data_IF_430099001598
#
_entry.id   IF_430099001598
#
_cell.length_a   1.000
_cell.length_b   1.000
_cell.length_c   1.000
_cell.angle_alpha   90.00
_cell.angle_beta   90.00
_cell.angle_gamma   90.00
#
_symmetry.space_group_name_H-M   'P 1'
#
loop_
_entity.id
_entity.type
_entity.pdbx_description
1 polymer ?
#
# COMPACT_ATOMS: atom_id res chain seq x y z
N UNK A 1 -2.04 -16.65 23.53
CA UNK A 1 -3.10 -16.22 22.55
C UNK A 1 -2.09 -14.57 22.17
N UNK A 2 -2.62 -14.20 20.70
CA UNK A 2 -1.81 -13.59 19.69
C UNK A 2 -3.58 -12.60 19.33
N UNK A 3 -3.74 -11.10 19.76
CA UNK A 3 -4.88 -10.93 19.51
C UNK A 3 -5.62 -10.60 18.72
N UNK A 4 -4.55 -10.13 17.90
CA UNK A 4 -4.71 -10.01 15.75
C UNK A 4 -4.43 -11.22 14.88
N UNK A 5 -4.25 -12.37 15.74
CA UNK A 5 -4.31 -13.68 15.32
C UNK A 5 -5.46 -13.69 14.20
N UNK A 6 -6.43 -13.64 13.77
CA UNK A 6 -7.38 -13.39 12.88
C UNK A 6 -7.28 -12.72 11.20
N UNK A 7 -5.81 -11.91 11.60
CA UNK A 7 -5.26 -11.18 10.30
C UNK A 7 -5.11 -12.53 9.74
N UNK A 8 -4.60 -13.65 9.91
CA UNK A 8 -3.74 -14.58 9.11
C UNK A 8 -4.73 -15.05 8.70
N UNK A 9 -6.43 -14.97 9.02
CA UNK A 9 -7.65 -15.46 8.01
C UNK A 9 -7.34 -15.25 6.67
N UNK A 10 -7.18 -14.14 6.51
CA UNK A 10 -7.00 -13.29 4.68
C UNK A 10 -5.26 -13.46 4.35
N UNK A 11 -4.60 -14.31 4.97
CA UNK A 11 -2.81 -14.82 4.02
C UNK A 11 -3.26 -15.28 2.82
N UNK A 12 -4.30 -16.44 3.26
CA UNK A 12 -4.19 -17.46 2.20
C UNK A 12 -5.10 -16.47 0.72
N UNK A 13 -6.16 -15.94 1.05
CA UNK A 13 -6.52 -14.80 -0.15
C UNK A 13 -5.36 -13.67 -0.61
N UNK A 14 -4.50 -12.93 0.38
CA UNK A 14 -3.63 -11.79 -0.38
C UNK A 14 -2.89 -12.79 -1.00
N UNK A 15 -2.32 -13.96 -0.68
CA UNK A 15 -0.89 -14.92 -1.64
C UNK A 15 -1.77 -15.12 -3.09
N UNK A 16 -3.08 -15.61 -2.65
CA UNK A 16 -3.48 -15.77 -4.33
C UNK A 16 -3.95 -14.68 -5.38
N UNK A 17 -3.96 -13.60 -4.51
CA UNK A 17 -4.42 -11.78 -5.21
C UNK A 17 -3.20 -11.72 -5.45
N UNK A 18 -1.76 -12.17 -5.01
CA UNK A 18 -0.31 -12.12 -5.77
C UNK A 18 0.52 -10.90 -4.46
N UNK A 19 0.29 -11.03 -3.15
CA UNK A 19 0.66 -9.87 -2.75
C UNK A 19 2.31 -9.57 -3.10
N UNK A 20 2.58 -11.07 -2.82
CA UNK A 20 4.44 -11.45 -3.48
C UNK A 20 4.37 -11.87 -4.79
N UNK A 21 3.85 -11.85 -5.50
CA UNK A 21 3.86 -12.11 -6.67
C UNK A 21 4.80 -10.89 -7.53
N UNK A 22 5.58 -10.89 -8.49
CA UNK A 22 6.25 -10.29 -9.50
C UNK A 22 7.29 -9.31 -7.99
N UNK A 23 7.09 -9.61 -7.04
CA UNK A 23 7.81 -8.58 -5.86
C UNK A 23 9.73 -8.91 -6.10
N UNK A 24 9.98 -10.21 -6.47
CA UNK A 24 11.42 -10.21 -6.16
C UNK A 24 12.01 -10.23 -7.68
N UNK A 25 11.41 -10.01 -8.40
CA UNK A 25 11.61 -9.33 -10.20
C UNK A 25 11.31 -7.85 -10.57
N UNK A 26 10.34 -7.38 -9.24
CA UNK A 26 10.33 -5.64 -9.58
C UNK A 26 11.31 -5.17 -8.46
N UNK A 27 11.39 -5.54 -7.43
CA UNK A 27 12.33 -4.89 -6.55
C UNK A 27 14.00 -5.85 -6.47
N UNK A 28 15.02 -5.11 -6.06
CA UNK A 28 16.21 -5.00 -5.75
C UNK A 28 15.71 -5.54 -4.04
N UNK A 29 17.02 -6.76 -3.76
CA UNK A 29 17.38 -7.07 -2.67
C UNK A 29 17.01 -6.24 -1.63
N UNK A 30 16.79 -6.58 -0.75
CA UNK A 30 16.74 -5.71 0.50
C UNK A 30 17.89 -5.99 1.72
N UNK A 31 18.82 -5.39 1.77
CA UNK A 31 19.93 -5.91 2.98
C UNK A 31 19.09 -6.13 4.41
N UNK A 32 19.88 -6.75 5.16
CA UNK A 32 19.32 -7.24 6.78
C UNK A 32 18.52 -8.04 7.21
N UNK A 33 18.16 -8.53 8.24
CA UNK A 33 17.59 -9.70 9.12
C UNK A 33 16.46 -10.31 7.98
N UNK A 34 15.35 -8.84 7.63
CA UNK A 34 14.22 -9.00 7.25
C UNK A 34 14.09 -8.90 6.09
N UNK A 35 13.74 -9.86 5.33
CA UNK A 35 13.77 -10.36 3.82
C UNK A 35 11.84 -9.24 3.04
N UNK A 36 12.17 -8.82 1.55
CA UNK A 36 11.17 -7.76 1.44
C UNK A 36 9.82 -8.55 1.53
N UNK A 37 9.57 -10.57 1.16
CA UNK A 37 8.47 -10.86 1.63
C UNK A 37 7.84 -10.74 2.98
N UNK A 38 9.16 -10.06 3.86
CA UNK A 38 8.89 -9.96 5.21
C UNK A 38 8.47 -8.89 5.23
N UNK A 39 8.48 -7.60 4.64
CA UNK A 39 8.45 -6.40 5.19
C UNK A 39 6.80 -5.92 3.90
N UNK A 40 6.31 -6.69 3.37
CA UNK A 40 5.09 -6.82 2.14
C UNK A 40 3.96 -7.70 3.18
N UNK A 41 4.44 -8.61 4.19
CA UNK A 41 3.65 -9.41 4.46
C UNK A 41 3.18 -8.28 5.99
N UNK A 42 4.53 -7.88 6.45
CA UNK A 42 3.91 -6.97 7.36
C UNK A 42 2.91 -5.70 7.07
N UNK A 43 3.34 -4.90 6.25
CA UNK A 43 2.39 -3.73 5.69
C UNK A 43 0.97 -4.55 5.48
N UNK A 44 0.83 -5.53 5.12
CA UNK A 44 -0.64 -5.74 4.02
C UNK A 44 -1.41 -6.36 5.76
N UNK A 45 -0.39 -7.33 6.85
CA UNK A 45 -1.26 -7.59 7.94
C UNK A 45 -1.30 -6.52 8.90
N UNK A 46 -0.51 -5.06 9.21
CA UNK A 46 -0.52 -3.95 9.70
C UNK A 46 -2.22 -3.11 9.15
N UNK A 47 -2.20 -3.30 7.95
CA UNK A 47 -3.63 -2.75 7.06
C UNK A 47 -4.48 -3.25 7.04
N UNK A 48 -4.72 -4.49 7.53
CA UNK A 48 -5.83 -5.13 7.71
C UNK A 48 -6.40 -5.73 9.16
N UNK A 49 -5.30 -5.25 10.25
CA UNK A 49 -5.62 -4.90 11.48
C UNK A 49 -6.04 -3.41 11.78
N UNK A 50 -6.08 -2.51 10.60
CA UNK A 50 -6.38 -1.26 10.87
C UNK A 50 -5.64 -0.70 11.66
N UNK A 51 -4.24 -1.21 11.94
CA UNK A 51 -3.31 -0.24 12.13
C UNK A 51 -2.95 1.48 11.46
N UNK A 52 -3.09 2.50 12.15
CA UNK A 52 -3.44 3.90 11.99
C UNK A 52 -1.91 4.10 10.34
N UNK A 53 -0.85 3.79 11.34
CA UNK A 53 0.23 4.33 10.92
C UNK A 53 1.84 3.64 11.35
N UNK A 54 2.84 3.69 10.46
CA UNK A 54 3.70 2.79 11.22
C UNK A 54 4.10 3.20 12.88
N UNK A 55 4.11 4.33 13.17
CA UNK A 55 4.13 4.98 14.31
C UNK A 55 3.43 4.32 15.06
N UNK A 56 2.52 3.93 15.08
CA UNK A 56 1.25 3.09 15.96
C UNK A 56 1.99 1.73 16.78
N UNK A 57 2.93 1.04 15.58
CA UNK A 57 3.37 0.10 15.88
C UNK A 57 4.16 0.20 17.15
N UNK A 58 4.46 1.13 17.84
CA UNK A 58 5.14 1.35 18.91
C UNK A 58 4.49 0.87 20.15
N UNK A 59 3.31 1.13 19.84
CA UNK A 59 2.18 0.77 20.84
C UNK A 59 1.75 -0.60 20.80
N UNK A 60 2.06 -1.44 19.82
CA UNK A 60 1.77 -2.81 19.38
C UNK A 60 3.01 -4.01 20.24
N UNK A 61 2.22 -4.92 20.62
CA UNK A 61 2.91 -6.08 21.43
C UNK A 61 4.08 -6.75 20.27
N UNK A 62 5.29 -6.71 20.47
CA UNK A 62 6.41 -7.03 19.12
C UNK A 62 6.49 -8.32 18.42
N UNK A 63 5.83 -9.06 20.08
CA UNK A 63 6.37 -10.60 19.95
C UNK A 63 5.15 -11.06 19.50
N UNK A 64 4.01 -10.78 20.04
CA UNK A 64 2.88 -11.31 18.81
C UNK A 64 2.47 -10.99 17.61
N UNK A 65 3.17 -9.69 17.01
CA UNK A 65 3.12 -9.62 15.82
C UNK A 65 4.38 -10.04 15.35
N UNK A 66 5.30 -10.24 15.61
CA UNK A 66 6.36 -11.17 15.45
C UNK A 66 5.42 -12.92 14.58
N UNK A 67 5.27 -13.30 16.15
CA UNK A 67 4.62 -14.42 15.47
C UNK A 67 3.47 -14.62 14.35
N UNK A 68 2.84 -13.90 14.00
CA UNK A 68 2.39 -13.76 12.39
C UNK A 68 2.40 -13.55 11.64
N UNK A 69 4.16 -12.70 11.41
CA UNK A 69 5.10 -13.22 10.48
C UNK A 69 6.14 -14.16 10.38
N UNK A 70 5.93 -15.21 11.43
CA UNK A 70 6.91 -16.52 11.94
C UNK A 70 8.05 -16.37 12.32
N UNK A 71 7.96 -15.34 13.28
CA UNK A 71 9.05 -14.21 13.72
C UNK A 71 9.27 -14.29 15.25
N UNK A 72 10.32 -14.01 15.85
CA UNK A 72 10.79 -13.62 17.31
C UNK A 72 9.67 -12.10 17.76
N UNK A 73 9.83 -11.27 16.56
CA UNK A 73 9.40 -10.09 16.24
C UNK A 73 9.11 -9.35 15.51
N UNK A 74 8.18 -8.51 15.41
CA UNK A 74 8.30 -7.52 14.02
C UNK A 74 9.11 -6.36 14.25
N UNK A 75 9.55 -6.48 12.75
CA UNK A 75 10.35 -5.17 12.77
C UNK A 75 10.28 -3.77 13.64
N UNK A 76 10.90 -3.08 14.07
CA UNK A 76 11.13 -1.72 14.82
C UNK A 76 10.44 -0.74 13.84
N UNK A 77 9.50 0.10 14.01
CA UNK A 77 9.06 0.97 13.26
C UNK A 77 10.06 1.74 12.65
N UNK A 78 11.93 2.39 13.10
CA UNK A 78 12.94 2.77 12.15
C UNK A 78 12.98 1.88 11.31
N UNK A 79 12.83 0.80 11.91
CA UNK A 79 13.81 -0.30 10.43
C UNK A 79 12.59 -0.47 9.62
N UNK A 80 11.11 -0.58 9.75
CA UNK A 80 10.22 -0.72 8.70
C UNK A 80 10.33 0.50 7.90
N UNK A 81 10.30 1.47 8.72
CA UNK A 81 10.33 2.93 7.63
C UNK A 81 11.50 2.90 7.03
N UNK A 82 12.96 2.53 6.89
CA UNK A 82 13.95 2.54 6.63
C UNK A 82 13.49 1.84 5.35
N UNK A 83 13.45 0.20 5.44
CA UNK A 83 12.73 -0.47 4.64
C UNK A 83 12.16 -0.17 3.31
N UNK A 84 10.98 0.44 3.82
CA UNK A 84 9.82 0.61 2.64
C UNK A 84 10.38 2.58 2.42
N UNK A 85 11.18 3.32 2.59
CA UNK A 85 11.68 4.51 2.09
C UNK A 85 12.38 3.95 0.66
N UNK A 86 13.64 3.26 1.09
CA UNK A 86 14.03 2.38 -0.21
C UNK A 86 13.13 1.90 -1.45
N UNK A 87 11.91 0.90 -1.18
CA UNK A 87 10.96 0.58 -1.63
C UNK A 87 10.53 1.57 -2.46
N UNK A 88 10.17 2.61 -1.79
CA UNK A 88 9.29 4.00 -2.33
C UNK A 88 10.17 5.17 -3.32
N UNK A 89 11.84 4.53 -3.10
CA UNK A 89 12.70 5.58 -4.04
C UNK A 89 12.71 4.91 -5.17
N UNK A 90 12.25 3.74 -5.37
CA UNK A 90 12.27 2.68 -6.90
C UNK A 90 10.62 3.02 -7.19
N UNK A 91 10.70 4.24 -7.40
CA UNK A 91 8.92 4.63 -8.21
C UNK A 91 8.14 3.84 -9.33
N UNK A 92 9.58 3.54 -9.84
CA UNK A 92 9.42 3.00 -11.02
C UNK A 92 8.92 1.33 -11.37
N UNK A 93 9.80 1.14 -10.29
CA UNK A 93 9.52 -0.14 -10.18
C UNK A 93 8.32 -0.93 -9.12
N UNK A 94 7.70 -0.10 -8.58
CA UNK A 94 6.63 0.18 -7.59
C UNK A 94 5.53 0.24 -8.71
N UNK A 95 5.49 0.75 -9.24
CA UNK A 95 4.60 1.00 -11.06
C UNK A 95 4.44 -0.17 -11.54
N UNK A 96 5.79 -0.23 -12.26
CA UNK A 96 6.03 -2.02 -12.65
C UNK A 96 5.02 -3.01 -12.45
N UNK A 97 5.54 -3.81 -10.67
CA UNK A 97 4.85 -4.15 -9.84
C UNK A 97 2.90 -4.18 -9.70
N UNK A 98 2.75 -2.57 -9.91
CA UNK A 98 1.52 -2.76 -9.49
C UNK A 98 0.02 -2.90 -10.74
N UNK A 99 1.22 -2.59 -11.71
CA UNK A 99 0.75 -2.95 -13.44
C UNK A 99 0.94 -4.09 -13.69
N UNK A 100 2.14 -4.88 -12.97
CA UNK A 100 2.16 -6.57 -13.93
C UNK A 100 0.63 -7.25 -12.72
N UNK A 101 -0.02 -7.01 -11.84
CA UNK A 101 -0.61 -7.60 -10.94
C UNK A 101 -1.94 -6.77 -11.48
N UNK A 102 -2.17 -5.56 -11.73
CA UNK A 102 -3.42 -4.99 -12.45
C UNK A 102 -3.68 -5.68 -13.45
N UNK A 103 -3.03 -5.97 -14.54
CA UNK A 103 -3.05 -6.73 -16.04
C UNK A 103 -3.39 -7.97 -15.67
N UNK A 104 -2.75 -8.53 -15.17
CA UNK A 104 -3.24 -10.33 -14.33
C UNK A 104 -4.89 -10.09 -13.93
N UNK A 105 -5.29 -9.34 -12.71
CA UNK A 105 -6.40 -9.20 -12.40
C UNK A 105 -7.55 -9.05 -13.30
N UNK A 106 -7.37 -7.87 -14.30
CA UNK A 106 -7.96 -7.31 -15.60
C UNK A 106 -7.94 -8.54 -16.49
N UNK A 107 -6.82 -9.28 -16.94
CA UNK A 107 -6.83 -10.51 -17.79
C UNK A 107 -8.08 -12.04 -16.99
N UNK A 108 -7.89 -11.94 -16.08
CA UNK A 108 -8.94 -12.76 -14.97
C UNK A 108 -10.50 -12.99 -15.34
N UNK A 109 -10.36 -11.49 -15.12
CA UNK A 109 -11.38 -10.65 -15.14
C UNK A 109 -12.10 -9.73 -16.59
N UNK A 110 -12.39 -10.14 -17.65
CA UNK A 110 -12.44 -9.20 -18.67
C UNK A 110 -13.59 -8.58 -18.65
N UNK A 111 -14.77 -9.29 -17.99
CA UNK A 111 -16.40 -8.70 -17.95
C UNK A 111 -16.45 -7.51 -16.86
N UNK A 112 -15.01 -7.69 -15.54
CA UNK A 112 -15.36 -6.92 -14.97
C UNK A 112 -14.56 -5.40 -15.72
N UNK A 113 -13.42 -5.69 -16.19
CA UNK A 113 -12.43 -4.95 -16.73
C UNK A 113 -12.97 -3.84 -17.49
N UNK A 114 -14.12 -4.21 -18.16
CA UNK A 114 -14.94 -3.54 -19.78
C UNK A 114 -14.99 -2.35 -19.43
N UNK A 115 -15.62 -2.15 -18.13
CA UNK A 115 -16.04 -0.70 -17.49
C UNK A 115 -15.51 -0.23 -16.30
N UNK A 116 -14.15 0.51 -16.53
CA UNK A 116 -13.52 1.18 -14.79
C UNK A 116 -13.88 2.33 -14.72
N UNK A 117 -14.23 2.53 -13.02
CA UNK A 117 -14.44 3.85 -12.22
C UNK A 117 -13.42 4.36 -11.86
N UNK A 118 -13.04 5.17 -12.19
CA UNK A 118 -11.53 6.56 -11.57
C UNK A 118 -12.31 7.34 -10.85
N UNK A 119 -11.75 7.27 -9.10
CA UNK A 119 -12.15 7.61 -8.10
C UNK A 119 -10.70 8.66 -7.62
N UNK A 120 -10.91 9.92 -7.36
CA UNK A 120 -9.36 11.20 -6.68
C UNK A 120 -10.14 11.13 -5.20
N UNK A 121 -9.28 10.97 -4.59
CA UNK A 121 -9.07 10.91 -3.55
C UNK A 121 -8.00 12.07 -2.86
N UNK A 122 -8.58 13.00 -2.17
CA UNK A 122 -7.28 13.60 -1.43
C UNK A 122 -6.55 13.07 0.10
N UNK A 123 -5.55 13.29 -0.30
CA UNK A 123 -4.86 12.53 0.93
C UNK A 123 -4.06 13.96 1.60
N UNK A 124 -5.03 14.50 2.74
CA UNK A 124 -4.40 15.69 3.38
C UNK A 124 -3.19 14.66 4.49
N UNK A 125 -2.18 16.11 4.16
CA UNK A 125 -0.66 16.03 4.59
C UNK A 125 -0.82 16.80 5.74
N UNK A 126 -0.40 16.35 6.94
CA UNK A 126 -0.61 16.97 8.22
C UNK A 126 0.75 17.64 8.34
N UNK A 127 1.75 17.32 8.06
CA UNK A 127 3.24 17.35 8.02
C UNK A 127 4.00 18.55 7.76
N UNK A 128 5.16 18.69 8.79
CA UNK A 128 5.86 20.21 8.42
C UNK A 128 7.30 20.12 7.42
N UNK A 129 7.57 18.94 7.07
CA UNK A 129 8.79 18.57 6.19
C UNK A 129 8.45 18.65 4.92
N UNK A 130 7.32 18.04 4.38
CA UNK A 130 7.24 17.86 2.79
C UNK A 130 6.57 19.06 2.16
N UNK A 131 7.45 19.91 1.36
CA UNK A 131 6.51 20.99 0.67
C UNK A 131 5.54 20.16 -0.40
N UNK A 132 4.17 19.91 0.05
CA UNK A 132 3.15 19.84 -1.33
C UNK A 132 1.99 21.09 -1.46
N UNK A 133 1.93 20.93 -2.67
CA UNK A 133 1.05 21.31 -3.21
C UNK A 133 -0.78 21.72 -2.32
N UNK A 134 -1.36 22.87 -2.33
CA UNK A 134 -2.49 23.00 -1.95
C UNK A 134 -3.61 22.13 -2.43
N UNK A 135 -4.67 21.32 -1.99
CA UNK A 135 -5.94 20.93 -2.87
C UNK A 135 -7.18 21.25 -1.74
N UNK A 136 -7.94 20.92 -3.09
CA UNK A 136 -9.56 21.58 -2.32
C UNK A 136 -9.91 20.03 -1.42
N UNK A 137 -10.25 20.02 -0.51
CA UNK A 137 -11.05 18.72 0.10
C UNK A 137 -12.18 19.14 0.26
N UNK A 138 -13.36 18.63 -0.58
CA UNK A 138 -14.44 18.79 -0.51
C UNK A 138 -15.23 18.78 0.43
N UNK A 139 -14.67 17.99 1.47
CA UNK A 139 -15.29 17.10 2.72
C UNK A 139 -15.03 17.82 3.52
N UNK A 140 -14.12 19.14 3.56
CA UNK A 140 -13.41 19.89 4.84
C UNK A 140 -13.54 21.51 4.44
N UNK A 141 -14.46 21.38 2.76
CA UNK A 141 -14.32 23.02 2.51
C UNK A 141 -13.33 23.67 2.57
N UNK A 142 -11.76 23.34 2.64
CA UNK A 142 -10.96 23.53 2.78
C UNK A 142 -9.37 23.48 1.46
N UNK A 143 -8.70 24.42 0.87
CA UNK A 143 -7.32 24.37 0.66
C UNK A 143 -6.58 23.66 1.46
N UNK A 144 -6.20 22.23 1.12
CA UNK A 144 -5.31 21.76 2.15
C UNK A 144 -3.97 21.21 1.16
N UNK A 145 -2.89 20.71 2.38
CA UNK A 145 -1.62 20.13 1.51
C UNK A 145 -1.84 19.03 1.71
N UNK A 146 -2.00 18.42 0.69
CA UNK A 146 -1.71 16.73 0.13
C UNK A 146 -1.45 16.14 -0.91
N UNK A 147 -1.64 14.96 -1.19
CA UNK A 147 -1.24 14.07 -2.70
C UNK A 147 -2.86 13.98 -3.02
N UNK A 148 -2.95 13.44 -4.41
CA UNK A 148 -4.46 12.80 -4.68
C UNK A 148 -4.14 11.31 -4.92
N UNK A 149 -4.85 10.72 -4.85
CA UNK A 149 -4.76 9.27 -4.70
C UNK A 149 -5.97 8.99 -5.73
N UNK A 150 -5.55 8.30 -7.24
CA UNK A 150 -6.52 8.67 -8.04
C UNK A 150 -6.65 7.08 -8.15
N UNK A 151 -7.85 6.32 -7.63
CA UNK A 151 -8.17 4.74 -7.68
C UNK A 151 -8.88 4.10 -8.94
N UNK A 152 -8.21 2.88 -9.46
CA UNK A 152 -8.93 2.93 -10.49
C UNK A 152 -9.66 1.26 -10.48
N UNK A 153 -10.94 1.61 -10.43
CA UNK A 153 -11.59 0.31 -9.94
C UNK A 153 -12.45 -0.60 -10.92
N UNK A 154 -12.67 -1.66 -10.77
CA UNK A 154 -13.39 -2.65 -11.67
C UNK A 154 -15.37 -2.25 -11.37
N UNK A 155 -16.32 -2.16 -11.97
CA UNK A 155 -17.21 -2.78 -12.19
C UNK A 155 -18.19 -2.68 -11.11
N UNK A 156 -17.75 -4.20 -10.24
CA UNK A 156 -17.69 -4.34 -9.09
C UNK A 156 -17.46 -3.86 -8.27
N UNK A 157 -16.60 -3.11 -8.15
CA UNK A 157 -15.82 -2.30 -6.90
C UNK A 157 -14.63 -2.92 -6.94
N UNK A 158 -13.95 -3.66 -7.47
CA UNK A 158 -12.48 -3.97 -7.19
C UNK A 158 -11.64 -2.90 -7.01
N UNK A 159 -10.71 -2.54 -6.68
CA UNK A 159 -9.44 -1.83 -7.37
C UNK A 159 -8.35 -2.49 -7.80
N UNK A 160 -8.54 -2.15 -8.72
CA UNK A 160 -7.19 -2.84 -9.62
C UNK A 160 -5.83 -1.78 -9.34
N UNK A 161 -5.55 -0.89 -9.81
CA UNK A 161 -4.43 0.10 -8.81
C UNK A 161 -4.60 1.21 -8.61
N UNK A 162 -3.71 1.84 -8.17
CA UNK A 162 -3.71 3.28 -7.23
C UNK A 162 -2.33 4.30 -7.57
N UNK A 163 -2.91 5.31 -8.09
CA UNK A 163 -1.76 6.29 -8.68
C UNK A 163 -1.90 7.44 -7.88
N UNK A 164 -0.78 7.56 -7.28
CA UNK A 164 -0.32 8.85 -6.45
C UNK A 164 0.30 9.85 -6.65
N UNK A 165 0.00 11.17 -6.95
CA UNK A 165 0.49 12.39 -7.45
C UNK A 165 0.44 13.47 -6.22
N UNK A 166 1.81 14.09 -6.47
CA UNK A 166 1.94 15.60 -5.32
C UNK A 166 1.23 16.51 -6.47
N UNK A 167 1.07 16.40 -7.36
CA UNK A 167 0.50 17.75 -7.97
C UNK A 167 -0.88 16.92 -8.97
N UNK A 168 -2.25 17.75 -9.24
CA UNK A 168 -3.25 17.44 -9.39
C UNK A 168 -3.27 17.38 -10.99
N UNK A 169 -2.90 16.83 -12.18
CA UNK A 169 -2.63 16.92 -13.34
C UNK A 169 -4.27 17.10 -13.72
N UNK A 170 -4.86 16.73 -13.22
CA UNK A 170 -6.24 16.58 -14.17
C UNK A 170 -6.22 14.81 -14.48
N UNK A 171 -7.87 14.41 -14.18
CA UNK A 171 -7.86 13.15 -14.58
C UNK A 171 -7.51 13.08 -16.17
N UNK A 172 -7.61 13.53 -16.77
CA UNK A 172 -7.44 12.85 -18.47
C UNK A 172 -5.55 13.01 -18.94
N UNK A 173 -4.56 13.31 -17.31
CA UNK A 173 -3.28 12.95 -17.40
C UNK A 173 -3.07 12.22 -17.00
N UNK A 174 -3.72 11.60 -16.30
CA UNK A 174 -3.43 10.30 -14.92
C UNK A 174 -4.24 8.98 -15.74
N UNK A 175 -5.37 8.99 -16.98
CA UNK A 175 -5.30 8.10 -17.68
C UNK A 175 -4.43 8.09 -18.99
#
# INVERSE_FOLDING_TARGET
DVLQGGVLCALPALLVLGLLRYSAASFSWLPGYYPLETIFLAVALLALARVPSLEALRYEPPGEWGRLLGLDRIPEVRTLRDKLRRLCQAGEQVRAWSSALAQEWMAAQPESAGTLYVDGHVRVYHGALTQLPRRYVARQRLCLRGTTDYWVNAMDGQPFFVVSQAADPGLLQTL
#
